data_IF_046063363520
#
_entry.id   IF_046063363520
#
_cell.length_a   1.000
_cell.length_b   1.000
_cell.length_c   1.000
_cell.angle_alpha   90.00
_cell.angle_beta   90.00
_cell.angle_gamma   90.00
#
_symmetry.space_group_name_H-M   'P 1'
#
loop_
_entity.id
_entity.type
_entity.pdbx_description
1 polymer ?
#
# COMPACT_ATOMS: atom_id res chain seq x y z
N UNK A 1 12.37 -16.25 -7.07
CA UNK A 1 13.27 -14.99 -6.64
C UNK A 1 13.51 -14.36 -7.60
N UNK A 2 12.87 -14.25 -8.67
CA UNK A 2 13.53 -13.13 -9.77
C UNK A 2 14.04 -11.73 -9.46
N UNK A 3 14.88 -11.40 -8.60
CA UNK A 3 14.80 -9.48 -8.48
C UNK A 3 15.40 -9.21 -9.81
N UNK A 4 14.33 -7.98 -10.21
CA UNK A 4 15.14 -6.74 -10.56
C UNK A 4 16.47 -6.19 -10.48
N UNK A 5 17.40 -5.97 -10.92
CA UNK A 5 18.73 -5.86 -11.04
C UNK A 5 18.78 -4.54 -11.02
N UNK A 6 18.31 -3.42 -12.03
CA UNK A 6 18.20 -2.30 -12.13
C UNK A 6 17.02 -1.33 -12.26
N UNK A 7 16.80 0.17 -12.21
CA UNK A 7 15.96 1.09 -11.84
C UNK A 7 14.68 0.70 -12.41
N UNK A 8 15.03 0.52 -14.55
CA UNK A 8 13.54 0.03 -15.20
C UNK A 8 13.40 -1.05 -14.86
N UNK A 9 13.90 -2.23 -14.55
CA UNK A 9 13.34 -3.61 -14.32
C UNK A 9 12.60 -3.44 -12.88
N UNK A 10 12.43 -2.52 -11.89
CA UNK A 10 12.34 -2.38 -10.64
C UNK A 10 11.35 -1.41 -11.07
N UNK A 11 11.28 -0.40 -11.42
CA UNK A 11 9.97 0.15 -12.22
C UNK A 11 9.07 -0.68 -13.15
N UNK A 12 9.27 -1.93 -13.84
CA UNK A 12 8.70 -2.70 -14.56
C UNK A 12 7.98 -3.53 -13.49
N UNK A 13 8.34 -3.98 -12.39
CA UNK A 13 8.50 -5.39 -11.91
C UNK A 13 7.16 -4.85 -10.66
N UNK A 14 7.79 -3.29 -9.98
CA UNK A 14 6.33 -2.64 -8.58
C UNK A 14 4.99 -2.96 -8.73
N UNK A 15 4.55 -2.77 -10.11
CA UNK A 15 3.44 -2.75 -10.14
C UNK A 15 2.47 -3.68 -10.18
N UNK A 16 3.27 -5.16 -10.32
CA UNK A 16 2.88 -6.27 -10.68
C UNK A 16 2.97 -7.38 -8.96
N UNK A 17 3.19 -6.49 -8.06
CA UNK A 17 3.60 -6.74 -6.50
C UNK A 17 1.95 -6.90 -6.19
N UNK A 18 1.51 -8.20 -5.50
CA UNK A 18 0.63 -8.10 -4.22
C UNK A 18 0.79 -9.46 -3.46
N UNK A 19 0.63 -9.16 -1.91
CA UNK A 19 0.63 -9.90 -1.10
C UNK A 19 0.10 -9.72 0.04
N UNK A 20 -0.20 -10.37 0.76
CA UNK A 20 -1.24 -10.54 2.63
C UNK A 20 0.14 -10.35 3.69
N UNK A 21 0.50 -9.00 4.01
CA UNK A 21 1.16 -8.73 5.34
C UNK A 21 0.50 -8.62 6.55
N UNK A 22 0.82 -8.53 7.71
CA UNK A 22 1.04 -7.73 9.06
C UNK A 22 -0.70 -6.65 8.98
N UNK A 23 -0.61 -5.50 7.71
CA UNK A 23 -1.15 -4.79 7.76
C UNK A 23 -2.60 -5.26 7.05
N UNK A 24 -2.79 -6.26 6.35
CA UNK A 24 -3.89 -6.99 5.41
C UNK A 24 -3.25 -6.92 4.39
N UNK A 25 -3.79 -7.35 3.30
CA UNK A 25 -3.69 -6.95 1.43
C UNK A 25 -2.81 -5.91 1.18
N UNK A 26 -2.59 -5.96 0.19
CA UNK A 26 -1.19 -5.06 -0.35
C UNK A 26 -0.75 -5.57 -1.76
N UNK A 27 -1.35 -4.18 -2.50
CA UNK A 27 -0.70 -4.07 -4.13
C UNK A 27 0.04 -2.89 -4.58
N UNK A 28 0.33 -2.84 -5.39
CA UNK A 28 1.01 -1.45 -5.91
C UNK A 28 -0.13 -1.20 -7.25
N UNK A 29 -0.92 0.24 -7.50
CA UNK A 29 -1.57 0.59 -7.90
C UNK A 29 -0.94 0.72 -9.24
N UNK A 30 -0.75 0.06 -10.52
CA UNK A 30 -0.19 0.15 -12.24
C UNK A 30 -0.34 1.62 -12.70
N UNK A 31 -1.63 2.28 -12.30
CA UNK A 31 -1.99 3.70 -13.30
C UNK A 31 -0.90 4.70 -12.07
N UNK A 32 -1.02 4.78 -10.94
CA UNK A 32 -0.42 5.57 -9.96
C UNK A 32 0.78 5.21 -9.41
N UNK A 33 1.07 4.52 -9.44
CA UNK A 33 2.26 3.29 -8.96
C UNK A 33 2.13 3.43 -6.91
N UNK A 34 0.81 3.77 -6.76
CA UNK A 34 0.78 4.29 -5.10
C UNK A 34 0.27 2.83 -4.59
N UNK A 35 0.31 2.89 -3.07
CA UNK A 35 0.06 1.74 -2.49
C UNK A 35 -1.32 1.55 -2.27
N UNK A 36 -2.16 0.46 -2.67
CA UNK A 36 -3.49 -0.21 -1.87
C UNK A 36 -3.24 -0.65 -1.11
N UNK A 37 -4.07 -0.53 -0.10
CA UNK A 37 -3.96 -0.83 0.84
C UNK A 37 -5.25 -0.64 1.90
N UNK A 38 -5.60 -1.34 3.13
CA UNK A 38 -6.61 -1.01 3.92
C UNK A 38 -6.15 0.01 5.03
N UNK A 39 -7.09 0.94 5.08
CA UNK A 39 -6.93 2.01 6.34
C UNK A 39 -7.42 1.84 7.39
N UNK A 40 -7.14 2.07 8.33
CA UNK A 40 -8.01 1.61 9.57
C UNK A 40 -8.33 2.85 10.40
N UNK A 41 -9.38 2.94 10.69
CA UNK A 41 -9.50 4.04 12.07
C UNK A 41 -9.31 3.60 13.40
N UNK A 42 -8.65 4.20 14.13
CA UNK A 42 -8.47 3.61 15.43
C UNK A 42 -8.75 4.42 16.59
N UNK A 43 -9.11 4.01 17.93
CA UNK A 43 -8.80 4.96 19.29
C UNK A 43 -7.37 4.66 19.59
N UNK A 44 -6.75 5.76 19.83
CA UNK A 44 -6.00 5.26 20.75
C UNK A 44 -6.30 5.02 23.00
N UNK A 45 -6.13 3.99 22.90
CA UNK A 45 -6.34 3.22 24.49
C UNK A 45 -4.99 3.01 25.33
N UNK A 46 -5.31 2.81 26.61
CA UNK A 46 -3.96 2.20 27.03
C UNK A 46 -3.97 0.75 27.32
N UNK A 47 -3.18 0.46 26.90
CA UNK A 47 -3.02 -0.72 26.77
C UNK A 47 -1.69 -1.76 28.27
N UNK A 48 -1.50 -3.33 28.19
CA UNK A 48 -0.80 -3.58 28.91
C UNK A 48 0.90 -3.10 29.24
N UNK A 49 1.01 -2.21 27.99
CA UNK A 49 2.78 -1.62 28.18
C UNK A 49 2.52 0.39 27.87
N UNK A 50 1.54 0.61 27.97
CA UNK A 50 1.68 2.01 27.48
C UNK A 50 0.37 1.74 26.47
N UNK A 51 -0.12 3.35 25.79
CA UNK A 51 -0.79 3.53 24.74
C UNK A 51 -0.28 2.72 23.44
N UNK A 52 -1.43 2.06 23.20
CA UNK A 52 -1.74 1.13 22.21
C UNK A 52 -3.57 1.57 21.07
N UNK A 53 -3.15 1.20 19.81
CA UNK A 53 -4.58 1.09 19.13
C UNK A 53 -5.80 0.23 19.29
N UNK A 54 -6.99 0.38 19.26
CA UNK A 54 -8.05 -0.02 18.91
C UNK A 54 -8.61 0.13 17.57
N UNK A 55 -8.92 -0.46 16.77
CA UNK A 55 -9.09 -0.39 15.27
C UNK A 55 -10.70 -0.64 15.68
N UNK A 56 -11.21 0.55 15.44
CA UNK A 56 -12.84 0.83 15.10
C UNK A 56 -13.56 0.75 13.79
N UNK A 57 -12.57 0.94 12.73
CA UNK A 57 -13.53 0.59 11.29
C UNK A 57 -12.56 0.71 10.76
N UNK A 58 -12.36 -0.26 9.36
CA UNK A 58 -11.32 -0.78 8.31
C UNK A 58 -11.86 -0.33 7.14
N UNK A 59 -11.46 0.60 6.08
CA UNK A 59 -11.80 1.63 4.60
C UNK A 59 -11.06 0.06 4.23
N UNK A 60 -11.44 -0.72 2.77
CA UNK A 60 -10.29 -1.69 2.39
C UNK A 60 -10.19 -1.32 1.20
N UNK A 61 -8.86 -1.32 0.93
CA UNK A 61 -8.26 -1.18 -0.69
C UNK A 61 -8.71 -0.24 -1.09
N UNK A 62 -8.05 1.38 -0.02
CA UNK A 62 -7.81 2.16 -0.35
C UNK A 62 -6.86 2.47 -1.91
N UNK A 63 -7.42 3.31 -2.67
CA UNK A 63 -7.19 3.22 -4.02
C UNK A 63 -6.58 5.07 -4.27
N UNK A 64 -5.93 5.59 -4.27
CA UNK A 64 -5.10 7.05 -4.87
C UNK A 64 -5.85 7.39 -6.51
N UNK A 65 -6.88 8.30 -6.68
CA UNK A 65 -7.00 8.68 -7.48
C UNK A 65 -5.61 9.30 -8.83
N UNK A 66 -6.24 8.74 -10.18
CA UNK A 66 -5.11 9.69 -10.85
C UNK A 66 -5.17 10.91 -11.30
N UNK A 67 -4.85 11.67 -9.50
CA UNK A 67 -4.95 13.32 -9.87
C UNK A 67 -3.69 14.00 -10.48
N UNK A 68 -2.36 13.03 -10.61
CA UNK A 68 -1.23 13.79 -10.99
C UNK A 68 -0.89 13.84 -12.25
N UNK A 69 0.64 14.22 -12.79
CA UNK A 69 0.77 14.04 -14.68
C UNK A 69 0.45 12.59 -15.17
N UNK A 70 0.33 12.97 -16.11
CA UNK A 70 0.28 11.29 -16.62
C UNK A 70 1.41 10.63 -16.98
N UNK A 71 1.85 9.87 -16.99
CA UNK A 71 3.20 8.93 -17.22
C UNK A 71 2.39 8.94 -19.10
N UNK A 72 3.33 9.92 -19.58
CA UNK A 72 4.05 10.43 -21.04
C UNK A 72 5.02 9.07 -21.19
N UNK A 73 5.00 7.80 -21.92
CA UNK A 73 5.95 7.14 -21.84
C UNK A 73 6.20 5.88 -21.45
N UNK A 74 5.18 4.97 -22.56
CA UNK A 74 5.22 3.78 -22.71
C UNK A 74 6.25 3.44 -24.04
#
# INVERSE_FOLDING_TARGET
QGGAKGPKEIAAALPKISYTGPRGPLEIDPATNNVVQNFYIYDTVQGENGLTQKVIATIPAVRDPVNGCTLQGS
#
